data_IF_840355068083
#
_entry.id   IF_840355068083
#
_cell.length_a   1.000
_cell.length_b   1.000
_cell.length_c   1.000
_cell.angle_alpha   90.00
_cell.angle_beta   90.00
_cell.angle_gamma   90.00
#
_symmetry.space_group_name_H-M   'P 1'
#
loop_
_entity.id
_entity.type
_entity.pdbx_description
1 polymer ?
#
# COMPACT_ATOMS: atom_id res chain seq x y z
N UNK A 1 -12.63 6.39 -5.99
CA UNK A 1 -12.54 6.69 -4.19
C UNK A 1 -11.19 6.90 -3.90
N UNK A 2 -11.46 7.90 -2.89
CA UNK A 2 -9.95 8.16 -2.23
C UNK A 2 -10.09 7.72 -1.02
N UNK A 3 -9.30 6.87 -0.76
CA UNK A 3 -9.12 5.99 0.48
C UNK A 3 -7.70 6.84 1.34
N UNK A 4 -9.09 6.96 2.80
CA UNK A 4 -8.12 7.69 4.00
C UNK A 4 -6.82 7.33 4.39
N UNK A 5 -6.90 5.98 4.21
CA UNK A 5 -5.31 5.20 4.53
C UNK A 5 -4.37 5.65 3.61
N UNK A 6 -4.39 6.07 2.79
CA UNK A 6 -3.35 6.37 1.91
C UNK A 6 -2.95 7.76 1.11
N UNK A 7 -3.70 8.63 1.92
CA UNK A 7 -3.82 10.05 1.50
C UNK A 7 -2.61 10.76 2.46
N UNK A 8 -1.91 10.49 3.20
CA UNK A 8 -0.78 10.67 3.61
C UNK A 8 0.45 10.27 3.76
N UNK A 9 0.90 8.77 2.44
CA UNK A 9 1.73 8.42 2.24
C UNK A 9 2.98 8.91 1.77
N UNK A 10 4.07 8.98 2.15
CA UNK A 10 5.40 9.69 0.95
C UNK A 10 5.21 9.47 -0.43
N UNK A 11 5.78 9.91 -1.36
CA UNK A 11 5.96 9.52 -2.52
C UNK A 11 6.44 8.33 -3.04
N UNK A 12 7.50 8.13 -2.06
CA UNK A 12 7.72 6.44 -2.34
C UNK A 12 7.02 5.01 -1.80
N UNK A 13 6.16 5.35 -0.88
CA UNK A 13 4.98 4.45 -0.73
C UNK A 13 4.09 4.33 -1.32
N UNK A 14 3.58 5.82 -2.38
CA UNK A 14 2.68 5.48 -3.07
C UNK A 14 2.77 4.60 -4.71
N UNK A 15 4.27 4.94 -4.93
CA UNK A 15 4.60 4.00 -5.81
C UNK A 15 4.69 2.53 -5.61
N UNK A 16 4.96 2.04 -3.94
CA UNK A 16 5.13 0.76 -3.56
C UNK A 16 3.88 0.36 -3.55
N UNK A 17 2.69 1.34 -3.43
CA UNK A 17 1.12 1.22 -3.71
C UNK A 17 0.47 1.18 -4.11
N UNK A 18 0.71 1.36 -5.36
CA UNK A 18 0.31 1.49 -6.82
C UNK A 18 0.46 -0.16 -7.54
N UNK A 19 1.91 0.04 -6.92
CA UNK A 19 2.73 -1.27 -7.60
C UNK A 19 1.99 -2.62 -6.78
N UNK A 20 1.75 -2.60 -5.29
CA UNK A 20 1.01 -3.41 -5.05
C UNK A 20 -0.54 -3.87 -5.11
N UNK A 21 -1.49 -2.64 -5.13
CA UNK A 21 -2.41 -2.92 -5.75
C UNK A 21 -2.50 -3.36 -7.24
N UNK A 22 -1.45 -3.07 -8.06
CA UNK A 22 -1.86 -3.57 -9.35
C UNK A 22 -1.76 -5.22 -8.97
N UNK A 23 -0.85 -6.00 -8.27
CA UNK A 23 -0.34 -6.95 -7.88
C UNK A 23 -1.59 -7.94 -7.03
N UNK A 24 -2.13 -6.87 -6.16
CA UNK A 24 -3.38 -8.15 -5.46
C UNK A 24 -4.49 -7.80 -6.24
N UNK A 25 -4.93 -6.98 -7.07
CA UNK A 25 -6.08 -7.17 -7.65
C UNK A 25 -7.09 -6.57 -6.72
N UNK A 26 -8.37 -6.20 -7.56
CA UNK A 26 -9.33 -5.52 -6.53
C UNK A 26 -9.84 -5.96 -5.53
N UNK A 27 -10.22 -7.37 -4.98
CA UNK A 27 -10.60 -8.18 -3.30
C UNK A 27 -9.29 -7.42 -2.96
N UNK A 28 -7.82 -8.00 -3.06
CA UNK A 28 -6.82 -7.42 -2.35
C UNK A 28 -6.48 -6.10 -1.96
N UNK A 29 -6.92 -4.88 -3.16
CA UNK A 29 -6.92 -3.52 -2.48
C UNK A 29 -7.94 -3.60 -1.31
N UNK A 30 -9.28 -4.24 -1.45
CA UNK A 30 -10.06 -3.82 -0.39
C UNK A 30 -9.72 -4.29 0.59
N UNK A 31 -9.18 -5.38 0.76
CA UNK A 31 -8.63 -5.90 2.46
C UNK A 31 -7.70 -4.81 2.67
N UNK A 32 -6.74 -4.61 2.03
CA UNK A 32 -5.26 -3.67 2.39
C UNK A 32 -6.32 -2.46 3.26
N UNK A 33 -7.52 -2.14 2.23
CA UNK A 33 -8.16 -0.38 2.92
C UNK A 33 -9.18 -0.70 4.18
N UNK A 34 -9.38 -2.07 4.28
CA UNK A 34 -9.71 -2.92 5.34
C UNK A 34 -8.76 -2.58 6.23
N UNK A 35 -7.32 -2.31 6.22
CA UNK A 35 -5.95 -2.29 7.49
C UNK A 35 -5.93 -1.32 8.26
N UNK A 36 -5.96 -1.12 9.48
CA UNK A 36 -5.29 0.39 9.79
C UNK A 36 -4.16 1.14 8.56
N UNK A 37 -4.44 2.21 8.94
CA UNK A 37 -3.72 3.25 7.88
C UNK A 37 -1.66 2.89 8.32
N UNK A 38 -1.10 1.87 9.76
CA UNK A 38 0.09 1.67 10.44
C UNK A 38 0.17 0.32 9.57
N UNK A 39 -0.81 -0.48 9.51
CA UNK A 39 -0.32 -1.74 9.10
C UNK A 39 -0.10 -1.82 7.32
N UNK A 40 -1.24 -0.92 6.90
CA UNK A 40 -0.83 -0.40 5.50
C UNK A 40 0.91 -0.03 4.99
N UNK A 41 1.19 1.01 6.08
CA UNK A 41 2.12 1.47 5.84
C UNK A 41 3.81 0.40 6.40
N UNK A 42 3.55 0.09 7.34
CA UNK A 42 4.37 -1.31 7.39
C UNK A 42 4.77 -2.48 6.15
N UNK A 43 3.32 -2.44 5.53
CA UNK A 43 3.49 -3.75 4.74
C UNK A 43 3.99 -3.05 3.54
N UNK A 44 3.83 -1.42 3.04
CA UNK A 44 4.21 -0.93 1.74
C UNK A 44 5.70 -0.57 2.24
N UNK A 45 6.79 -0.36 3.42
CA UNK A 45 7.74 -0.51 4.08
C UNK A 45 8.19 -1.89 3.76
N UNK A 46 7.57 -2.83 3.98
CA UNK A 46 8.28 -4.10 3.97
C UNK A 46 8.22 -4.70 2.15
N UNK A 47 7.13 -4.40 1.18
CA UNK A 47 7.28 -4.35 0.18
C UNK A 47 8.82 -3.59 -0.85
N UNK A 48 8.57 -2.20 -0.78
CA UNK A 48 9.25 -1.50 -0.86
C UNK A 48 11.34 -1.97 -0.34
N UNK A 49 11.21 -2.61 0.40
CA UNK A 49 12.44 -2.87 1.03
C UNK A 49 12.65 -4.42 0.22
N UNK A 50 11.86 -5.34 -0.16
CA UNK A 50 11.49 -6.49 -1.02
C UNK A 50 11.68 -5.93 -2.17
N UNK A 51 11.51 -5.40 -3.09
CA UNK A 51 11.83 -4.43 -4.38
C UNK A 51 13.19 -4.47 -4.53
N UNK A 52 13.73 -3.38 -3.45
CA UNK A 52 15.34 -3.15 -3.53
C UNK A 52 16.25 -3.24 -3.02
N UNK A 53 16.37 -5.12 -3.13
CA UNK A 53 16.58 -6.26 -2.42
C UNK A 53 17.25 -6.73 -3.65
#
# INVERSE_FOLDING_TARGET
MEYPVFTNLPPAQQDALNKLMSLLGPEGVSHLVSQDPEAVNARLESFSRYENA
#
